data_IF_949191627800
#
_entry.id   IF_949191627800
#
_cell.length_a   1.000
_cell.length_b   1.000
_cell.length_c   1.000
_cell.angle_alpha   90.00
_cell.angle_beta   90.00
_cell.angle_gamma   90.00
#
_symmetry.space_group_name_H-M   'P 1'
#
loop_
_entity.id
_entity.type
_entity.pdbx_description
1 polymer ?
#
# COMPACT_ATOMS: atom_id res chain seq x y z
N UNK A 1 33.13 8.78 5.80
CA UNK A 1 31.94 8.25 4.59
C UNK A 1 30.87 6.99 4.71
N UNK A 2 31.88 5.89 4.99
CA UNK A 2 31.20 4.90 5.07
C UNK A 2 30.43 4.56 6.38
N UNK A 3 31.54 4.95 7.77
CA UNK A 3 30.74 5.23 8.82
C UNK A 3 29.90 5.86 8.96
N UNK A 4 29.81 6.81 8.34
CA UNK A 4 29.11 8.27 8.70
C UNK A 4 27.15 8.12 7.84
N UNK A 5 27.20 7.21 7.01
CA UNK A 5 26.46 6.44 6.52
C UNK A 5 25.78 5.68 7.56
N UNK A 6 26.56 4.57 7.94
CA UNK A 6 26.11 3.39 9.06
C UNK A 6 25.66 3.94 10.29
N UNK A 7 25.97 5.11 10.35
CA UNK A 7 25.39 5.98 11.73
C UNK A 7 23.96 6.61 11.39
N UNK A 8 23.92 7.03 10.33
CA UNK A 8 22.91 7.66 10.05
C UNK A 8 21.58 6.39 9.87
N UNK A 9 22.11 5.24 9.22
CA UNK A 9 21.03 3.98 9.05
C UNK A 9 20.44 3.91 10.52
N UNK A 10 21.54 3.62 11.91
CA UNK A 10 21.20 3.33 12.98
C UNK A 10 20.54 4.25 13.92
N UNK A 11 20.87 5.74 13.25
CA UNK A 11 19.37 6.51 13.87
C UNK A 11 18.38 6.42 13.41
N UNK A 12 18.12 6.30 12.20
CA UNK A 12 16.99 5.93 11.15
C UNK A 12 16.35 5.23 11.99
N UNK A 13 17.12 3.47 11.91
CA UNK A 13 16.37 2.48 12.81
C UNK A 13 15.74 2.80 13.81
N UNK A 14 16.52 3.57 14.67
CA UNK A 14 16.17 4.18 16.17
C UNK A 14 14.71 5.03 16.06
N UNK A 15 14.85 5.64 14.93
CA UNK A 15 13.96 6.76 14.85
C UNK A 15 12.35 6.23 14.96
N UNK A 16 12.87 5.18 14.02
CA UNK A 16 11.55 4.44 13.03
C UNK A 16 10.53 3.60 14.03
N UNK A 17 11.83 2.52 15.10
CA UNK A 17 11.37 1.83 16.00
C UNK A 17 10.76 2.55 17.18
N UNK A 18 11.34 3.91 17.35
CA UNK A 18 10.15 4.36 18.34
C UNK A 18 8.77 4.89 18.51
N UNK A 19 9.02 5.62 17.07
CA UNK A 19 7.76 5.77 16.50
C UNK A 19 6.69 4.68 16.20
N UNK A 20 7.43 3.57 15.89
CA UNK A 20 6.46 2.16 16.05
C UNK A 20 5.93 1.57 17.43
N UNK A 21 6.52 2.15 17.99
CA UNK A 21 6.49 1.33 19.61
C UNK A 21 5.55 2.51 20.69
N UNK A 22 5.44 3.52 19.79
CA UNK A 22 4.53 4.48 20.60
C UNK A 22 3.48 4.88 19.76
N UNK A 23 3.19 4.42 18.48
CA UNK A 23 1.58 4.25 17.94
C UNK A 23 1.15 3.25 17.17
N UNK A 24 1.66 1.97 17.31
CA UNK A 24 1.36 0.93 15.84
C UNK A 24 -0.50 0.76 17.13
N UNK A 25 -0.64 0.64 18.45
CA UNK A 25 -1.36 0.57 19.09
C UNK A 25 -2.83 1.57 18.50
N UNK A 26 -2.85 2.37 18.14
CA UNK A 26 -3.40 3.47 17.74
C UNK A 26 -4.38 3.19 16.66
N UNK A 27 -5.67 3.67 16.75
CA UNK A 27 -6.48 3.32 15.73
C UNK A 27 -6.11 4.23 14.24
N UNK A 28 -6.21 3.37 12.99
CA UNK A 28 -5.70 3.74 11.43
C UNK A 28 -5.52 5.14 11.44
N UNK A 29 -6.94 5.53 11.82
CA UNK A 29 -6.37 7.43 11.32
C UNK A 29 -5.52 7.83 12.12
N UNK A 30 -5.95 7.60 12.95
CA UNK A 30 -4.69 8.72 14.24
C UNK A 30 -3.37 8.04 13.65
N UNK A 31 -2.73 6.94 13.80
CA UNK A 31 -1.85 6.75 13.32
C UNK A 31 -0.81 7.08 11.94
N UNK A 32 -1.68 7.34 11.09
CA UNK A 32 -1.55 8.48 9.91
C UNK A 32 -1.61 9.68 9.87
N UNK A 33 -2.04 10.02 10.80
CA UNK A 33 -2.33 11.80 11.30
C UNK A 33 -0.38 12.17 12.11
N UNK A 34 -0.27 10.53 12.94
CA UNK A 34 0.86 11.03 13.35
C UNK A 34 2.06 10.84 12.73
N UNK A 35 2.13 9.68 11.89
CA UNK A 35 2.63 9.95 10.55
C UNK A 35 3.03 10.85 9.55
N UNK A 36 2.13 11.32 9.33
CA UNK A 36 2.57 12.72 8.87
C UNK A 36 3.24 13.99 9.52
N UNK A 37 2.86 13.86 10.45
CA UNK A 37 3.57 15.10 11.73
C UNK A 37 4.65 14.91 12.21
N UNK A 38 5.45 13.06 11.85
CA UNK A 38 6.75 12.92 12.09
C UNK A 38 7.33 12.77 10.74
N UNK A 39 6.52 13.03 9.62
CA UNK A 39 6.96 12.92 8.30
C UNK A 39 7.66 12.20 7.54
N UNK A 40 6.96 11.07 8.41
CA UNK A 40 7.00 9.67 7.50
C UNK A 40 5.71 8.98 6.70
N UNK A 41 4.89 9.85 6.43
CA UNK A 41 4.15 9.07 5.76
C UNK A 41 3.88 9.19 4.16
N UNK A 42 5.13 10.31 3.76
CA UNK A 42 5.83 10.74 2.28
C UNK A 42 6.76 10.31 1.76
N UNK A 43 6.13 8.91 2.13
CA UNK A 43 7.24 7.18 2.55
C UNK A 43 8.68 7.70 1.32
N UNK A 44 8.05 8.06 -0.14
CA UNK A 44 8.82 8.13 -1.49
C UNK A 44 8.56 9.07 -2.24
N UNK A 45 7.98 9.45 -1.98
CA UNK A 45 7.51 11.19 -2.17
C UNK A 45 8.76 11.55 -3.15
N UNK A 46 8.95 12.74 -3.98
CA UNK A 46 10.23 13.71 -4.71
C UNK A 46 10.18 14.42 -3.00
N UNK A 47 11.56 15.18 -2.73
CA UNK A 47 11.79 16.19 -2.08
C UNK A 47 10.90 17.29 -2.09
N UNK A 48 10.74 18.03 -3.38
CA UNK A 48 9.87 19.05 -4.06
C UNK A 48 8.77 19.04 -3.71
N UNK A 49 8.00 17.86 -2.95
CA UNK A 49 6.55 17.47 -3.09
C UNK A 49 6.69 17.09 -1.50
N UNK A 50 7.57 17.59 -0.77
CA UNK A 50 7.45 16.96 0.58
C UNK A 50 8.18 15.97 1.38
N UNK A 51 8.10 14.80 0.50
CA UNK A 51 9.51 13.49 0.96
C UNK A 51 10.27 13.70 1.45
N UNK A 52 10.85 13.11 2.33
CA UNK A 52 12.29 13.08 3.20
C UNK A 52 13.35 12.93 2.42
N UNK A 53 13.05 12.68 0.72
CA UNK A 53 14.61 12.19 0.32
C UNK A 53 15.11 11.21 0.45
N UNK A 54 14.58 9.62 1.04
CA UNK A 54 15.01 8.52 0.99
C UNK A 54 15.02 7.39 -0.17
N UNK A 55 16.42 7.57 0.08
CA UNK A 55 16.60 6.34 -0.71
C UNK A 55 16.44 4.78 -0.56
N UNK A 56 16.51 3.83 -1.77
CA UNK A 56 15.98 2.54 -1.27
C UNK A 56 15.99 1.71 -0.36
N UNK A 57 17.78 2.03 0.81
CA UNK A 57 17.48 1.49 1.62
C UNK A 57 16.88 1.73 3.13
N UNK A 58 17.12 3.59 3.03
CA UNK A 58 16.24 3.84 4.04
C UNK A 58 14.90 3.47 3.83
N UNK A 59 14.34 3.75 3.06
CA UNK A 59 13.01 3.55 2.25
C UNK A 59 12.62 1.97 2.60
N UNK A 60 13.54 0.80 2.92
CA UNK A 60 13.46 -0.65 3.25
C UNK A 60 13.83 -0.55 4.14
N UNK A 61 14.10 0.69 5.33
CA UNK A 61 14.07 0.34 7.17
C UNK A 61 12.78 0.64 7.25
N UNK A 62 11.64 1.82 7.18
CA UNK A 62 11.45 2.41 7.30
C UNK A 62 9.93 1.07 7.22
N UNK A 63 9.80 0.26 5.87
CA UNK A 63 9.16 -0.54 5.46
C UNK A 63 9.01 -1.72 6.19
N UNK A 64 10.17 -2.18 6.41
CA UNK A 64 10.50 -3.67 7.40
C UNK A 64 9.89 -3.09 9.14
N UNK A 65 10.57 -2.24 9.43
CA UNK A 65 9.82 -1.21 10.64
C UNK A 65 8.47 -1.40 10.84
N UNK A 66 7.44 -1.06 10.11
CA UNK A 66 6.08 -0.58 9.82
C UNK A 66 5.42 -2.24 9.84
N UNK A 67 6.32 -2.67 9.38
CA UNK A 67 5.43 -4.07 8.89
C UNK A 67 6.16 -5.33 10.35
N UNK A 68 6.98 -5.13 10.92
CA UNK A 68 7.37 -6.09 12.55
C UNK A 68 6.86 -5.68 13.72
N UNK A 69 6.33 -4.54 13.37
CA UNK A 69 5.48 -3.43 14.68
C UNK A 69 4.04 -3.53 14.56
N UNK A 70 3.74 -4.08 13.56
CA UNK A 70 1.99 -4.34 12.89
C UNK A 70 1.55 -2.90 12.68
N UNK A 71 2.31 -2.04 12.26
CA UNK A 71 1.34 -0.80 12.13
C UNK A 71 0.17 -0.92 10.79
N UNK A 72 -0.62 -0.22 11.10
CA UNK A 72 -1.25 -0.11 9.49
C UNK A 72 -0.94 0.02 8.95
N UNK A 73 -1.25 -0.65 7.73
CA UNK A 73 -1.05 -0.77 6.28
C UNK A 73 -1.49 0.45 5.49
N UNK A 74 -0.70 1.11 4.74
CA UNK A 74 -1.37 1.91 3.95
C UNK A 74 -1.86 2.14 3.28
N UNK A 75 -3.06 3.19 2.73
CA UNK A 75 -4.09 3.51 2.14
C UNK A 75 -4.11 3.60 1.11
N UNK A 76 -4.55 3.04 0.32
CA UNK A 76 -5.35 3.44 -1.77
C UNK A 76 -4.81 4.72 -2.25
N UNK A 77 -4.59 5.45 -1.02
CA UNK A 77 -5.09 6.92 -1.74
C UNK A 77 -2.97 7.70 -1.64
N UNK A 78 -2.78 6.95 -0.80
CA UNK A 78 -1.18 6.54 -0.86
C UNK A 78 -0.61 5.84 -1.80
N UNK A 79 -0.92 4.67 -1.71
CA UNK A 79 -0.02 3.41 -2.95
C UNK A 79 -0.46 3.66 -4.39
N UNK A 80 -1.66 4.02 -4.91
CA UNK A 80 -2.09 4.51 -5.91
C UNK A 80 -2.16 6.15 -6.43
N UNK A 81 -3.03 6.64 -5.70
CA UNK A 81 -3.60 7.79 -5.85
C UNK A 81 -2.58 8.66 -5.83
N UNK A 82 -2.02 8.41 -4.80
CA UNK A 82 -0.86 9.74 -4.94
C UNK A 82 0.07 9.59 -6.13
N UNK A 83 0.81 8.69 -6.49
CA UNK A 83 1.57 8.48 -7.27
C UNK A 83 0.90 8.75 -8.85
N UNK A 84 -0.62 9.15 -9.29
CA UNK A 84 -0.93 9.24 -10.16
C UNK A 84 -1.17 11.06 -10.17
N UNK A 85 -1.48 11.70 -9.08
CA UNK A 85 -1.31 12.45 -8.84
C UNK A 85 0.21 13.21 -8.95
N UNK A 86 1.11 12.39 -9.16
CA UNK A 86 2.70 13.28 -8.54
C UNK A 86 3.03 12.98 -10.18
N UNK A 87 2.65 11.98 -11.06
CA UNK A 87 3.21 11.59 -12.40
C UNK A 87 2.09 12.66 -13.28
N UNK A 88 1.08 12.62 -13.02
CA UNK A 88 -0.22 12.87 -14.55
C UNK A 88 -0.33 14.38 -14.20
N UNK A 89 -0.70 14.41 -13.12
CA UNK A 89 -1.58 15.85 -12.66
C UNK A 89 -0.52 17.02 -13.05
N UNK A 90 -1.30 17.89 -13.91
CA UNK A 90 -0.73 19.62 -14.11
C UNK A 90 0.14 20.01 -12.13
N UNK A 91 1.43 20.51 -13.33
CA UNK A 91 2.15 21.28 -11.69
C UNK A 91 1.27 22.25 -10.80
N UNK A 92 0.53 23.08 -11.34
CA UNK A 92 -0.21 23.86 -10.88
C UNK A 92 -1.23 23.47 -9.33
N UNK A 93 -1.94 22.30 -9.61
CA UNK A 93 -2.73 21.32 -8.74
C UNK A 93 -2.00 20.61 -8.35
N UNK A 94 -0.67 19.75 -8.44
CA UNK A 94 -0.53 18.88 -7.62
C UNK A 94 -0.05 19.01 -6.28
N UNK A 95 0.41 20.21 -5.96
CA UNK A 95 0.72 20.28 -4.37
C UNK A 95 -1.04 20.26 -3.76
N UNK A 96 -1.68 21.53 -4.42
CA UNK A 96 -3.54 21.41 -3.99
C UNK A 96 -3.92 19.85 -3.73
N UNK A 97 -3.91 18.71 -4.85
CA UNK A 97 -4.54 17.31 -4.84
C UNK A 97 -3.57 16.64 -3.63
N UNK A 98 -2.33 17.05 -3.76
CA UNK A 98 -1.58 15.84 -2.82
C UNK A 98 -2.03 16.37 -1.19
N UNK A 99 -2.01 17.35 -0.94
CA UNK A 99 -2.30 17.96 0.66
C UNK A 99 -3.92 17.63 1.09
N UNK A 100 -4.52 18.31 0.10
CA UNK A 100 -6.03 17.29 -0.20
C UNK A 100 -6.27 15.84 0.31
N UNK A 101 -5.89 14.69 -0.29
CA UNK A 101 -5.37 13.72 -0.23
C UNK A 101 -4.97 13.15 0.73
N UNK A 102 -3.88 13.97 1.56
CA UNK A 102 -3.29 13.72 2.65
C UNK A 102 -4.73 14.12 4.28
N UNK A 103 -5.33 14.96 3.40
CA UNK A 103 -6.57 15.34 5.00
C UNK A 103 -7.54 14.10 4.28
N UNK A 104 -7.53 13.13 3.17
CA UNK A 104 -8.64 12.53 3.32
C UNK A 104 -8.57 11.05 2.84
N UNK A 105 -6.71 10.64 3.38
CA UNK A 105 -6.76 9.27 3.46
C UNK A 105 -7.43 7.86 3.48
N UNK A 106 -8.55 7.83 4.48
CA UNK A 106 -9.34 7.27 4.23
C UNK A 106 -10.83 7.15 3.24
N UNK A 107 -11.20 8.27 2.75
CA UNK A 107 -11.99 8.49 1.89
C UNK A 107 -11.64 8.47 0.49
N UNK A 108 -10.38 9.11 -0.27
CA UNK A 108 -10.23 8.88 -1.67
C UNK A 108 -9.60 7.69 -2.00
N UNK A 109 -10.37 7.53 -2.57
CA UNK A 109 -10.39 5.94 -3.37
C UNK A 109 -10.77 5.87 -4.62
N UNK A 110 -10.38 5.03 -5.25
CA UNK A 110 -11.03 5.03 -6.86
C UNK A 110 -12.37 4.12 -6.90
N UNK A 111 -13.30 5.08 -7.08
CA UNK A 111 -14.78 4.63 -7.27
C UNK A 111 -15.35 5.13 -8.57
N UNK A 112 -16.52 4.39 -8.75
CA UNK A 112 -17.58 4.71 -10.31
C UNK A 112 -18.64 5.49 -9.63
N UNK A 113 -18.73 6.42 -8.41
CA UNK A 113 -19.79 7.06 -8.16
C UNK A 113 -19.40 8.56 -8.05
N UNK A 114 -19.48 9.67 -8.92
CA UNK A 114 -19.06 10.71 -9.26
C UNK A 114 -19.31 11.84 -8.54
N UNK A 115 -20.34 11.15 -7.27
CA UNK A 115 -20.82 12.46 -6.44
C UNK A 115 -20.17 12.54 -5.38
N UNK A 116 -18.83 11.51 -4.89
CA UNK A 116 -17.97 11.79 -4.20
C UNK A 116 -16.84 12.69 -4.17
N UNK A 117 -15.96 12.23 -2.91
CA UNK A 117 -14.60 13.01 -3.49
C UNK A 117 -13.80 11.82 -3.09
N UNK A 118 -12.05 11.77 -4.73
CA UNK A 118 -11.49 10.84 -4.52
C UNK A 118 -11.30 10.67 -6.01
N UNK A 119 -10.77 9.46 -6.70
CA UNK A 119 -10.67 8.99 -7.95
C UNK A 119 -11.12 8.73 -8.36
N UNK A 120 -11.26 9.09 -10.05
CA UNK A 120 -12.49 8.47 -10.88
C UNK A 120 -11.84 7.87 -11.95
N UNK A 121 -12.48 6.63 -12.83
CA UNK A 121 -12.32 6.13 -13.98
C UNK A 121 -13.87 6.27 -14.57
N UNK A 122 -13.87 7.42 -15.48
CA UNK A 122 -14.96 7.33 -16.81
C UNK A 122 -14.73 6.28 -17.88
N UNK A 123 -15.56 5.23 -17.60
CA UNK A 123 -15.47 4.28 -18.33
C UNK A 123 -16.26 4.46 -19.99
N UNK A 124 -16.55 6.03 -20.31
CA UNK A 124 -16.99 6.13 -21.71
C UNK A 124 -15.67 6.55 -22.31
N UNK A 125 -15.01 7.24 -21.52
CA UNK A 125 -13.56 7.49 -22.77
C UNK A 125 -12.26 7.60 -22.09
N UNK A 126 -12.27 6.06 -20.91
CA UNK A 126 -11.25 5.69 -20.20
C UNK A 126 -10.52 7.00 -19.96
N UNK A 127 -11.09 7.79 -19.41
CA UNK A 127 -10.51 9.13 -18.49
C UNK A 127 -10.45 8.79 -16.96
N UNK A 128 -9.21 9.28 -16.66
CA UNK A 128 -8.95 9.66 -14.43
C UNK A 128 -8.71 10.72 -14.65
N UNK A 129 -9.75 10.93 -13.40
CA UNK A 129 -9.73 12.42 -12.65
C UNK A 129 -9.66 12.34 -11.39
N UNK A 130 -9.42 13.46 -10.57
CA UNK A 130 -9.63 13.63 -9.34
C UNK A 130 -11.06 14.74 -8.76
N UNK A 131 -12.01 14.41 -8.22
CA UNK A 131 -13.15 14.79 -7.64
C UNK A 131 -12.70 15.42 -6.26
N UNK A 132 -12.38 16.84 -6.24
CA UNK A 132 -11.77 17.55 -5.00
C UNK A 132 -12.93 18.87 -4.92
N UNK A 133 -12.94 18.86 -3.61
CA UNK A 133 -13.95 20.14 -3.41
C UNK A 133 -15.03 20.88 -4.55
N UNK A 134 -15.83 19.64 -5.03
CA UNK A 134 -16.48 19.79 -6.12
C UNK A 134 -16.09 19.82 -7.45
N UNK A 135 -14.44 19.88 -7.46
CA UNK A 135 -14.11 20.55 -8.96
C UNK A 135 -13.63 19.34 -9.72
N UNK A 136 -13.16 19.11 -10.77
CA UNK A 136 -12.85 17.66 -11.43
C UNK A 136 -11.68 18.19 -11.79
N UNK A 137 -10.59 17.60 -11.57
CA UNK A 137 -9.08 17.62 -11.99
C UNK A 137 -8.86 15.83 -12.81
N UNK A 138 -8.60 16.57 -14.15
CA UNK A 138 -8.12 15.59 -15.03
C UNK A 138 -6.64 15.14 -14.42
N UNK A 139 -6.33 14.12 -14.27
CA UNK A 139 -4.86 13.22 -14.11
C UNK A 139 -3.91 13.08 -15.09
N UNK A 140 -4.97 12.30 -16.53
CA UNK A 140 -3.74 12.23 -17.12
C UNK A 140 -4.85 12.17 -19.03
N UNK A 141 -4.25 12.04 -20.19
CA UNK A 141 -4.88 11.82 -21.34
C UNK A 141 -6.15 10.82 -20.99
N UNK A 142 -7.02 11.27 -21.81
CA UNK A 142 -8.39 10.61 -21.88
C UNK A 142 -8.08 9.15 -22.74
N UNK A 143 -8.36 7.65 -22.89
CA UNK A 143 -8.18 6.78 -23.37
C UNK A 143 -7.10 6.26 -23.14
N UNK A 144 -6.16 6.64 -22.16
CA UNK A 144 -5.08 5.71 -21.22
C UNK A 144 -5.32 5.66 -19.62
N UNK A 145 -6.68 5.63 -19.26
CA UNK A 145 -6.90 5.42 -18.12
C UNK A 145 -6.15 3.88 -17.76
N UNK A 146 -6.39 2.99 -17.91
CA UNK A 146 -5.85 1.86 -17.82
C UNK A 146 -4.61 1.29 -17.48
N UNK A 147 -3.69 2.21 -18.46
CA UNK A 147 -2.41 1.74 -18.60
C UNK A 147 -1.91 2.53 -17.58
N UNK A 148 -2.80 3.92 -17.09
CA UNK A 148 -2.00 4.81 -15.96
C UNK A 148 -2.45 4.05 -14.75
N UNK A 149 -3.21 3.61 -14.76
CA UNK A 149 -3.52 2.71 -13.60
C UNK A 149 -3.09 1.18 -13.29
N UNK A 150 -2.13 0.50 -14.51
CA UNK A 150 -1.67 -0.61 -14.13
C UNK A 150 0.05 -0.17 -14.08
N UNK A 151 0.46 1.28 -14.27
CA UNK A 151 1.81 1.60 -14.19
C UNK A 151 1.85 2.79 -13.13
N UNK A 152 1.10 3.42 -12.25
CA UNK A 152 1.20 3.96 -11.28
C UNK A 152 1.04 3.86 -9.61
N UNK A 153 2.22 3.21 -9.22
CA UNK A 153 2.06 2.92 -8.14
C UNK A 153 3.35 3.14 -7.32
N UNK A 154 2.75 3.31 -5.71
CA UNK A 154 4.41 3.51 -4.45
C UNK A 154 4.55 1.62 -4.25
N UNK A 155 5.50 1.20 -4.93
CA UNK A 155 6.28 0.08 -4.53
C UNK A 155 6.70 -0.02 -3.49
N UNK A 156 7.25 1.43 -2.58
CA UNK A 156 7.23 1.44 -0.62
C UNK A 156 6.17 0.84 -0.64
N UNK A 157 4.69 1.69 -0.57
CA UNK A 157 3.28 1.00 -0.11
C UNK A 157 3.07 -0.44 -0.26
N UNK A 158 3.37 -1.04 -1.45
CA UNK A 158 3.05 -2.20 -1.71
C UNK A 158 3.87 -3.48 -1.10
N UNK A 159 4.95 -3.40 -1.04
CA UNK A 159 6.04 -3.94 -0.17
C UNK A 159 6.06 -3.96 1.31
N UNK A 160 5.76 -2.77 1.98
CA UNK A 160 5.00 -2.61 3.24
C UNK A 160 3.58 -3.39 3.25
N UNK A 161 2.70 -3.12 2.71
CA UNK A 161 1.48 -3.71 2.57
C UNK A 161 1.69 -5.92 2.62
N UNK A 162 2.63 -5.79 1.36
CA UNK A 162 3.09 -7.45 1.38
C UNK A 162 3.93 -7.81 2.70
N UNK A 163 4.38 -7.21 2.97
CA UNK A 163 5.35 -7.63 4.33
C UNK A 163 4.35 -8.25 5.69
N UNK A 164 3.94 -6.98 5.73
CA UNK A 164 2.60 -7.33 7.09
C UNK A 164 1.89 -8.50 6.89
N UNK A 165 1.43 -9.02 5.78
CA UNK A 165 0.52 -10.15 5.53
C UNK A 165 1.60 -11.13 5.70
N UNK A 166 2.30 -10.76 5.20
CA UNK A 166 3.61 -12.69 5.58
C UNK A 166 3.55 -12.24 6.95
N UNK A 167 3.93 -11.29 7.70
CA UNK A 167 4.53 -11.54 9.29
C UNK A 167 3.28 -11.61 10.19
N UNK A 168 1.94 -11.45 9.83
CA UNK A 168 0.92 -11.25 10.44
C UNK A 168 0.41 -13.11 10.01
N UNK A 169 0.86 -13.75 8.99
CA UNK A 169 0.55 -15.22 8.61
C UNK A 169 0.83 -16.10 9.29
N UNK A 170 2.66 -15.74 9.53
CA UNK A 170 3.59 -16.37 10.33
C UNK A 170 3.39 -16.53 11.71
N UNK A 171 2.96 -15.15 12.20
CA UNK A 171 2.31 -15.63 13.50
C UNK A 171 1.45 -15.77 13.82
N UNK A 172 0.20 -16.30 12.85
CA UNK A 172 -1.13 -16.72 13.12
C UNK A 172 -1.07 -18.07 13.05
N UNK A 173 0.13 -18.69 11.67
CA UNK A 173 -0.65 -19.84 11.62
C UNK A 173 0.58 -20.84 12.91
N UNK A 174 1.72 -20.17 13.48
CA UNK A 174 2.34 -20.26 15.38
C UNK A 174 1.67 -20.98 15.70
N UNK A 175 0.60 -19.27 16.21
CA UNK A 175 -0.26 -20.05 17.33
C UNK A 175 -1.60 -20.66 16.69
N UNK A 176 -1.74 -21.13 15.51
CA UNK A 176 -3.03 -21.99 15.40
C UNK A 176 -2.38 -23.28 15.06
N UNK A 177 -1.15 -23.98 14.98
CA UNK A 177 -0.32 -24.80 14.41
C UNK A 177 -1.25 -25.22 13.15
N UNK A 178 -1.01 -24.28 12.31
CA UNK A 178 -1.45 -24.68 10.86
C UNK A 178 -0.80 -25.28 9.47
N UNK A 179 -1.20 -25.89 8.56
CA UNK A 179 -0.27 -26.87 7.85
C UNK A 179 0.02 -25.57 6.22
N UNK A 180 -0.01 -24.16 6.18
CA UNK A 180 0.08 -23.15 5.32
C UNK A 180 1.51 -23.26 5.58
N UNK A 181 2.24 -23.51 6.43
CA UNK A 181 3.72 -23.00 6.40
C UNK A 181 4.68 -23.07 4.96
N UNK A 182 3.94 -23.98 4.29
CA UNK A 182 5.10 -23.55 3.30
C UNK A 182 4.28 -22.56 1.81
N UNK A 183 3.08 -22.61 1.95
CA UNK A 183 3.24 -21.34 1.25
C UNK A 183 3.12 -19.80 1.51
N UNK A 184 3.38 -19.66 3.05
CA UNK A 184 4.02 -18.35 3.54
C UNK A 184 5.60 -18.43 3.54
N UNK A 185 6.29 -19.33 3.15
CA UNK A 185 8.11 -19.60 3.18
C UNK A 185 7.75 -19.24 1.42
N UNK A 186 6.98 -19.86 0.42
CA UNK A 186 7.03 -19.56 -0.72
C UNK A 186 6.92 -17.94 -1.22
N UNK A 187 6.08 -17.55 -0.67
CA UNK A 187 5.74 -15.98 -0.33
C UNK A 187 7.00 -15.12 0.18
N UNK A 188 7.41 -15.45 0.82
CA UNK A 188 8.69 -14.75 1.66
C UNK A 188 9.36 -15.03 0.68
N UNK A 189 9.94 -16.04 -0.15
CA UNK A 189 10.86 -15.91 -0.75
C UNK A 189 10.74 -15.27 -2.00
N UNK A 190 9.46 -15.08 -2.78
CA UNK A 190 8.86 -13.96 -3.32
C UNK A 190 9.15 -12.67 -3.55
N UNK A 191 8.73 -12.70 -1.84
CA UNK A 191 8.76 -11.09 -1.05
C UNK A 191 10.25 -10.34 -0.74
N UNK A 192 11.19 -11.44 -1.08
CA UNK A 192 12.68 -11.10 -0.69
C UNK A 192 13.18 -10.86 -2.16
N UNK A 193 12.77 -11.86 -3.41
CA UNK A 193 13.40 -11.41 -4.74
C UNK A 193 13.10 -10.16 -5.09
N UNK A 194 11.53 -9.44 -4.68
CA UNK A 194 11.64 -8.31 -5.24
C UNK A 194 11.87 -7.00 -4.04
N UNK A 195 12.17 -6.95 -2.70
CA UNK A 195 13.27 -6.58 -2.12
C UNK A 195 14.12 -6.54 -2.94
N UNK A 196 15.08 -7.43 -3.09
CA UNK A 196 16.43 -7.34 -3.88
C UNK A 196 16.10 -6.66 -5.24
N UNK A 197 15.49 -6.51 -5.92
CA UNK A 197 15.07 -5.58 -7.24
C UNK A 197 14.83 -4.00 -7.04
N UNK A 198 13.80 -4.06 -5.63
CA UNK A 198 13.84 -2.59 -4.91
C UNK A 198 15.24 -2.12 -4.54
N UNK A 199 16.11 -2.83 -4.18
CA UNK A 199 17.60 -2.36 -3.65
C UNK A 199 18.07 -1.81 -4.97
N UNK A 200 18.09 -2.78 -5.88
CA UNK A 200 18.78 -2.13 -7.21
C UNK A 200 18.37 -1.19 -8.16
N UNK A 201 17.37 -0.64 -7.67
CA UNK A 201 16.04 0.46 -8.57
C UNK A 201 15.95 -0.25 -10.29
N UNK A 202 15.94 -1.92 -10.55
CA UNK A 202 15.72 -1.91 -11.44
C UNK A 202 14.42 -2.46 -11.55
N UNK A 203 13.70 -1.80 -13.37
CA UNK A 203 12.15 -2.17 -13.67
C UNK A 203 11.39 -1.86 -12.39
N UNK A 204 10.65 -0.21 -12.72
CA UNK A 204 9.59 -0.17 -11.50
C UNK A 204 8.68 -0.69 -11.96
N UNK A 205 7.94 -0.73 -12.84
CA UNK A 205 6.54 -1.30 -12.99
C UNK A 205 6.69 -2.70 -12.74
N UNK A 206 7.42 -3.48 -13.10
CA UNK A 206 7.42 -5.09 -13.03
C UNK A 206 7.38 -5.54 -10.91
N UNK A 207 8.32 -4.34 -10.52
CA UNK A 207 7.95 -4.82 -9.20
C UNK A 207 6.90 -4.01 -8.31
N UNK A 208 6.04 -2.94 -8.93
CA UNK A 208 4.89 -2.55 -8.70
C UNK A 208 4.29 -3.57 -8.94
N UNK A 209 3.72 -4.51 -9.97
CA UNK A 209 3.23 -5.93 -10.81
C UNK A 209 2.90 -6.95 -9.55
N UNK A 210 4.56 -7.05 -9.32
CA UNK A 210 4.65 -8.52 -8.02
C UNK A 210 4.54 -7.78 -7.18
N UNK A 211 4.59 -6.63 -6.41
CA UNK A 211 4.30 -6.12 -5.09
C UNK A 211 3.34 -6.15 -4.78
N UNK A 212 2.40 -5.38 -5.75
CA UNK A 212 0.59 -5.63 -5.74
C UNK A 212 0.02 -7.00 -5.85
N UNK A 213 0.52 -7.98 -6.54
CA UNK A 213 0.24 -9.47 -6.56
C UNK A 213 0.36 -10.19 -5.58
N UNK A 214 1.84 -9.94 -5.21
CA UNK A 214 1.97 -10.67 -3.22
C UNK A 214 1.68 -9.93 -2.00
N UNK A 215 0.91 -8.70 -2.44
CA UNK A 215 -0.20 -8.35 -1.36
C UNK A 215 -1.44 -9.20 -1.38
N UNK A 216 -1.95 -9.06 -2.90
CA UNK A 216 -2.92 -9.90 -3.06
C UNK A 216 -3.18 -11.21 -1.98
N UNK A 217 -1.74 -11.87 -2.67
CA UNK A 217 -1.42 -13.49 -2.08
C UNK A 217 -1.40 -13.53 -0.46
N UNK A 218 -0.72 -12.73 0.04
CA UNK A 218 -0.81 -12.64 1.15
C UNK A 218 -2.04 -12.51 2.57
N UNK A 219 -3.15 -11.81 1.41
CA UNK A 219 -4.54 -11.42 1.56
C UNK A 219 -5.27 -12.73 2.00
N UNK A 220 -5.02 -13.45 0.77
CA UNK A 220 -5.38 -14.55 0.72
C UNK A 220 -4.92 -15.75 1.60
N UNK A 221 -3.41 -16.01 1.61
CA UNK A 221 -3.27 -17.07 2.86
C UNK A 221 -3.25 -16.22 3.80
N UNK A 222 -3.70 -15.23 4.46
CA UNK A 222 -4.35 -14.50 5.74
C UNK A 222 -5.84 -14.87 6.03
N UNK A 223 -6.90 -15.24 4.89
CA UNK A 223 -8.47 -15.39 4.81
C UNK A 223 -8.27 -16.88 4.90
N UNK A 224 -7.35 -17.82 4.22
CA UNK A 224 -7.35 -18.88 4.82
C UNK A 224 -6.68 -19.60 6.01
N UNK A 225 -6.15 -19.06 6.37
CA UNK A 225 -5.84 -19.35 8.33
C UNK A 225 -6.60 -18.84 9.00
N UNK A 226 -7.01 -18.22 9.32
CA UNK A 226 -8.86 -17.10 9.75
C UNK A 226 -9.53 -18.46 9.72
N UNK A 227 -9.98 -18.69 8.66
CA UNK A 227 -11.52 -19.24 7.94
C UNK A 227 -12.71 -18.59 8.32
N UNK A 228 -13.73 -18.89 7.50
CA UNK A 228 -14.89 -17.88 7.65
C UNK A 228 -15.14 -17.74 8.83
N UNK A 229 -15.30 -18.74 9.93
CA UNK A 229 -15.45 -18.18 11.29
C UNK A 229 -15.11 -17.71 11.91
N UNK A 230 -13.82 -16.99 11.54
CA UNK A 230 -12.51 -15.84 12.79
C UNK A 230 -12.62 -14.76 11.79
N UNK A 231 -13.62 -14.53 10.56
CA UNK A 231 -13.77 -12.92 9.91
C UNK A 231 -15.30 -12.61 10.58
N UNK A 232 -16.43 -13.86 10.46
CA UNK A 232 -17.90 -13.55 11.27
C UNK A 232 -17.15 -12.00 12.18
N UNK A 233 -17.77 -10.90 11.90
CA UNK A 233 -18.06 -9.83 13.69
C UNK A 233 -19.20 -10.92 14.19
N UNK A 234 -18.73 -11.52 15.12
CA UNK A 234 -19.77 -11.44 16.60
C UNK A 234 -20.44 -10.44 16.58
N UNK A 235 -21.87 -9.68 16.26
CA UNK A 235 -22.29 -8.69 16.30
C UNK A 235 -22.59 -8.35 17.64
N UNK A 236 -21.98 -6.88 17.77
CA UNK A 236 -22.21 -6.52 19.08
C UNK A 236 -23.07 -6.36 19.99
N UNK A 237 -24.71 -7.40 19.55
CA UNK A 237 -25.60 -7.72 20.48
C UNK A 237 -25.12 -9.22 21.06
N UNK A 238 -24.05 -9.75 20.72
CA UNK A 238 -23.86 -10.59 21.96
C UNK A 238 -23.40 -10.72 22.64
N UNK A 239 -23.50 -9.92 24.33
CA UNK A 239 -22.69 -9.27 25.24
C UNK A 239 -20.98 -9.75 25.79
N UNK A 240 -20.49 -10.65 24.84
CA UNK A 240 -18.95 -10.67 25.27
C UNK A 240 -18.44 -9.76 25.32
N UNK A 241 -17.74 -9.54 26.54
CA UNK A 241 -17.00 -8.40 27.03
C UNK A 241 -15.34 -9.10 26.48
N UNK A 242 -15.32 -9.73 25.58
CA UNK A 242 -13.68 -10.33 25.00
C UNK A 242 -13.78 -9.47 23.58
N UNK A 243 -12.27 -8.86 23.64
CA UNK A 243 -11.94 -8.49 22.36
C UNK A 243 -12.05 -9.44 21.24
N UNK A 244 -12.29 -8.69 20.44
CA UNK A 244 -12.46 -9.29 19.26
C UNK A 244 -11.55 -10.27 18.51
N UNK A 245 -11.50 -11.42 18.04
CA UNK A 245 -10.21 -12.73 18.02
C UNK A 245 -9.45 -11.61 16.69
N UNK A 246 -8.04 -12.00 16.34
CA UNK A 246 -7.33 -11.44 15.04
C UNK A 246 -7.56 -10.40 15.07
N UNK A 247 -7.85 -9.31 15.90
CA UNK A 247 -8.09 -7.47 15.28
C UNK A 247 -7.05 -7.40 14.30
N UNK A 248 -5.75 -7.45 14.73
CA UNK A 248 -4.54 -6.53 14.04
C UNK A 248 -5.06 -7.44 12.08
N UNK A 249 -5.07 -8.92 12.36
CA UNK A 249 -5.45 -9.56 10.81
C UNK A 249 -6.40 -8.94 10.33
N UNK A 250 -7.49 -8.87 10.94
CA UNK A 250 -8.59 -8.48 10.44
C UNK A 250 -8.99 -6.99 9.97
N UNK A 251 -8.60 -6.08 10.28
CA UNK A 251 -7.86 -4.81 10.41
C UNK A 251 -7.15 -4.31 9.30
N UNK A 252 -6.12 -5.60 8.78
CA UNK A 252 -5.50 -5.69 7.43
C UNK A 252 -6.16 -6.35 6.68
N UNK A 253 -7.43 -6.92 6.81
CA UNK A 253 -7.58 -8.16 5.49
C UNK A 253 -8.66 -7.06 4.94
N UNK A 254 -9.44 -6.38 5.84
CA UNK A 254 -9.93 -4.91 5.71
C UNK A 254 -9.74 -4.23 4.86
N UNK A 255 -8.74 -3.95 5.29
CA UNK A 255 -7.95 -2.50 4.38
C UNK A 255 -6.83 -2.91 3.06
N UNK A 256 -6.53 -4.22 2.58
CA UNK A 256 -6.72 -4.76 1.78
C UNK A 256 -7.76 -4.99 0.15
N UNK A 257 -8.95 -5.19 1.17
CA UNK A 257 -10.14 -5.72 0.68
C UNK A 257 -10.66 -4.60 0.13
N UNK A 258 -10.66 -3.58 0.86
CA UNK A 258 -11.49 -2.13 0.40
C UNK A 258 -10.23 -1.35 -0.74
N UNK A 259 -9.17 -2.12 -1.55
CA UNK A 259 -8.60 -1.81 -2.26
C UNK A 259 -8.17 -3.10 -3.90
N UNK A 260 -9.14 -3.80 -3.67
CA UNK A 260 -8.83 -5.09 -4.38
C UNK A 260 -9.86 -4.53 -5.10
N UNK A 261 -10.98 -4.20 -5.28
CA UNK A 261 -12.02 -3.97 -6.17
C UNK A 261 -11.52 -3.55 -7.24
N UNK A 262 -10.38 -2.82 -7.29
CA UNK A 262 -10.10 -2.49 -8.84
C UNK A 262 -9.26 -2.83 -9.47
N UNK A 263 -8.15 -4.04 -8.49
CA UNK A 263 -7.67 -5.03 -9.67
C UNK A 263 -8.09 -6.30 -10.42
N UNK A 264 -9.25 -6.28 -10.09
CA UNK A 264 -9.76 -8.16 -10.60
C UNK A 264 -10.44 -6.94 -12.17
N UNK A 265 -10.39 -5.53 -12.34
CA UNK A 265 -10.94 -5.15 -13.08
C UNK A 265 -9.60 -4.48 -14.40
N UNK A 266 -8.47 -4.36 -13.86
CA UNK A 266 -7.61 -3.78 -14.35
C UNK A 266 -6.31 -4.28 -14.90
N UNK A 267 -5.89 -5.68 -14.18
CA UNK A 267 -4.95 -6.14 -14.03
C UNK A 267 -5.17 -7.27 -15.33
N UNK A 268 -6.12 -8.49 -15.64
CA UNK A 268 -6.39 -9.43 -16.32
C UNK A 268 -5.88 -9.21 -17.84
N UNK A 269 -6.35 -7.69 -18.08
CA UNK A 269 -6.23 -8.01 -19.52
C UNK A 269 -4.82 -6.93 -20.25
N UNK A 270 -4.28 -6.14 -19.02
CA UNK A 270 -3.11 -5.69 -20.05
C UNK A 270 -1.80 -6.32 -19.51
N UNK A 271 -1.66 -7.03 -18.26
CA UNK A 271 -0.47 -7.91 -18.43
C UNK A 271 0.06 -8.42 -19.36
N UNK A 272 -0.89 -9.17 -20.13
CA UNK A 272 -0.70 -10.23 -21.04
C UNK A 272 0.14 -9.20 -22.73
N UNK A 273 -0.38 -8.10 -22.63
CA UNK A 273 0.37 -7.73 -23.68
C UNK A 273 1.39 -7.22 -23.60
N UNK A 274 1.80 -6.60 -22.48
CA UNK A 274 3.06 -6.10 -22.27
C UNK A 274 4.78 -7.00 -22.27
N UNK A 275 3.84 -8.40 -21.71
CA UNK A 275 4.42 -10.11 -21.84
C UNK A 275 4.91 -10.00 -23.12
N UNK A 276 4.11 -9.34 -23.98
CA UNK A 276 4.46 -10.04 -25.24
C UNK A 276 5.17 -8.84 -26.48
N UNK A 277 5.14 -7.84 -26.05
CA UNK A 277 6.00 -7.35 -26.84
C UNK A 277 7.34 -7.23 -26.50
N UNK A 278 8.25 -7.53 -25.51
CA UNK A 278 8.89 -8.22 -25.18
C UNK A 278 10.15 -9.37 -25.65
N UNK A 279 8.81 -10.24 -26.54
CA UNK A 279 9.54 -11.11 -27.20
C UNK A 279 9.28 -10.66 -28.28
N UNK A 280 9.85 -9.60 -29.18
CA UNK A 280 9.39 -9.57 -30.54
C UNK A 280 10.62 -8.41 -30.48
N UNK A 281 11.99 -8.35 -30.11
CA UNK A 281 12.88 -8.04 -30.19
C UNK A 281 13.97 -8.92 -30.59
#
# INVERSE_FOLDING_TARGET
MKDEREAGHKDLEAEIKSFCELHNSLETRTFFEEMDKAGLLRLDWPEHLGGRGWNRREQLIVIKALAEYKCPIFPEALSLGAPLIINLSLDEDKLFLLENLIRNLSVWRIHHNPDSEGFFLAQEDSSLYVICQKKKYPLGESGLAEEYLSKYFSTACLLQQWLSGILLSKDLSRAISGSIENEIIEEEISFRAVERLFRKSESLSLQALRSNSGRIKAHQILTGLIGYEGLLKKSAEAGSNDPPKFLKERVFLQSVASQISLNEILIKDHVYEESLDNDKE
#
